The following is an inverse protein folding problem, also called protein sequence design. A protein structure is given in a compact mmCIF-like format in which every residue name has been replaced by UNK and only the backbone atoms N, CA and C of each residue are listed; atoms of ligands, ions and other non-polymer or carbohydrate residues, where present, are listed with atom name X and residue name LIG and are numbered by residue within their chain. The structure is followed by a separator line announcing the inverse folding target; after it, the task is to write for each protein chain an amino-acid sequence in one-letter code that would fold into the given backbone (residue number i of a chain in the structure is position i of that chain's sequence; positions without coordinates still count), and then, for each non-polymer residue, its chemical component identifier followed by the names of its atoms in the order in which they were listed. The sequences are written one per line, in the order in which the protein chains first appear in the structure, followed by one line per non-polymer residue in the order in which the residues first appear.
data_IF_084534179975
#
_entry.id   IF_084534179975
#
_cell.length_a   1.000
_cell.length_b   1.000
_cell.length_c   1.000
_cell.angle_alpha   90.00
_cell.angle_beta   90.00
_cell.angle_gamma   90.00
#
_symmetry.space_group_name_H-M   'P 1'
#
loop_
_entity.id
_entity.type
_entity.pdbx_description
1 polymer ?
#
# COMPACT_ATOMS: atom_id res chain seq x y z
N UNK A 1 6.12 2.63 1.83
CA UNK A 1 7.04 3.68 0.49
C UNK A 1 7.80 2.48 -0.36
N UNK A 2 8.53 2.94 -1.14
CA UNK A 2 9.68 1.53 -2.16
C UNK A 2 11.30 2.17 -1.74
N UNK A 3 11.59 1.11 -1.71
CA UNK A 3 13.04 1.60 -1.69
C UNK A 3 13.78 1.20 -3.35
N UNK A 4 14.64 1.74 -3.47
CA UNK A 4 15.38 1.52 -4.86
C UNK A 4 16.74 1.34 -4.15
N UNK A 5 17.45 -0.26 -4.37
CA UNK A 5 18.81 -0.15 -3.52
C UNK A 5 19.70 -0.62 -5.34
N UNK A 6 20.43 0.14 -5.74
CA UNK A 6 21.87 -0.08 -6.14
C UNK A 6 22.71 -1.21 -5.56
N UNK A 7 23.00 -2.04 -6.21
CA UNK A 7 24.46 -3.12 -6.17
C UNK A 7 25.31 -3.11 -6.57
N UNK A 8 26.31 -2.54 -5.94
CA UNK A 8 27.80 -2.80 -6.68
C UNK A 8 28.02 -2.91 -7.96
N UNK A 9 28.75 -2.86 -9.17
CA UNK A 9 28.71 -3.31 -10.08
C UNK A 9 29.07 -4.94 -10.41
N UNK A 10 28.64 -5.04 -11.20
CA UNK A 10 28.06 -6.89 -11.45
C UNK A 10 29.95 -7.62 -11.43
N UNK A 11 30.97 -7.09 -11.99
CA UNK A 11 32.23 -7.32 -12.09
C UNK A 11 33.09 -7.68 -11.22
N UNK A 12 32.31 -6.33 -10.17
CA UNK A 12 33.34 -6.35 -8.70
C UNK A 12 32.61 -7.21 -8.14
N UNK A 13 31.22 -7.50 -8.11
CA UNK A 13 30.68 -8.68 -7.50
C UNK A 13 30.68 -9.95 -7.83
N UNK A 14 30.90 -9.98 -8.85
CA UNK A 14 30.95 -11.47 -9.45
C UNK A 14 31.69 -12.68 -9.08
N UNK A 15 33.08 -11.61 -8.70
CA UNK A 15 34.12 -12.06 -8.44
C UNK A 15 34.13 -13.31 -6.87
N UNK A 16 33.93 -12.25 -5.64
CA UNK A 16 33.76 -12.70 -4.31
C UNK A 16 32.52 -12.56 -3.75
N UNK A 17 31.78 -11.43 -4.27
CA UNK A 17 30.25 -10.94 -3.68
C UNK A 17 29.69 -11.94 -3.65
N UNK A 18 27.88 -11.76 -2.62
CA UNK A 18 27.08 -12.36 -2.85
C UNK A 18 26.20 -12.47 -4.26
N UNK A 19 25.33 -13.92 -4.56
CA UNK A 19 24.39 -13.55 -6.01
C UNK A 19 23.40 -11.96 -5.18
N UNK A 20 22.29 -12.35 -5.93
CA UNK A 20 21.26 -11.30 -5.85
C UNK A 20 20.43 -12.02 -4.97
N UNK A 21 20.23 -13.98 -5.23
CA UNK A 21 19.31 -14.52 -4.27
C UNK A 21 20.45 -14.77 -3.20
N UNK A 22 21.60 -14.64 -2.74
CA UNK A 22 22.27 -14.74 -1.47
C UNK A 22 21.65 -13.40 -0.72
N UNK A 23 21.40 -12.43 -1.30
CA UNK A 23 21.29 -10.70 -0.65
C UNK A 23 20.01 -10.67 -0.61
N UNK A 24 18.97 -11.41 -1.03
CA UNK A 24 17.59 -11.15 -1.20
C UNK A 24 16.84 -11.66 0.19
N UNK A 25 17.54 -13.16 -0.17
CA UNK A 25 17.22 -14.23 1.21
C UNK A 25 17.78 -13.49 2.18
N UNK A 26 18.90 -13.16 2.53
CA UNK A 26 19.54 -12.43 3.74
C UNK A 26 18.86 -11.40 4.53
N UNK A 27 18.30 -10.21 3.30
CA UNK A 27 17.41 -9.41 3.35
C UNK A 27 16.14 -9.94 3.98
N UNK A 28 15.73 -10.87 3.10
CA UNK A 28 14.29 -11.30 3.92
C UNK A 28 14.38 -11.80 5.05
N UNK A 29 15.32 -12.39 5.67
CA UNK A 29 15.26 -13.46 6.93
C UNK A 29 15.76 -11.36 8.21
N UNK A 30 16.98 -11.09 7.70
CA UNK A 30 16.55 -9.81 8.78
C UNK A 30 15.50 -8.81 8.90
N UNK A 31 14.86 -8.75 7.59
CA UNK A 31 13.38 -7.30 7.68
C UNK A 31 12.48 -8.35 8.00
N UNK A 32 12.58 -9.89 8.41
CA UNK A 32 11.23 -10.70 8.73
C UNK A 32 11.07 -10.79 10.40
N UNK A 33 11.93 -9.84 11.08
CA UNK A 33 12.20 -9.36 12.32
C UNK A 33 11.66 -8.56 12.52
N UNK A 34 11.02 -7.29 11.43
CA UNK A 34 10.17 -6.02 12.44
C UNK A 34 8.92 -6.37 12.22
N UNK A 35 8.21 -5.93 13.41
CA UNK A 35 6.87 -6.35 13.54
C UNK A 35 5.91 -5.11 13.19
N UNK A 36 6.27 -4.25 13.13
CA UNK A 36 5.39 -2.58 12.62
C UNK A 36 5.08 -2.79 11.20
N UNK A 37 5.73 -3.61 10.49
CA UNK A 37 5.55 -3.28 8.72
C UNK A 37 6.00 -5.10 8.61
N UNK A 38 5.31 -5.25 7.22
CA UNK A 38 5.46 -6.45 6.17
C UNK A 38 6.01 -5.69 5.42
N UNK A 39 7.25 -6.53 5.36
CA UNK A 39 8.64 -5.97 3.71
C UNK A 39 8.66 -6.98 3.20
N UNK A 40 8.74 -6.70 1.77
CA UNK A 40 8.68 -7.13 0.92
C UNK A 40 10.27 -7.30 -0.13
N UNK A 41 11.23 -8.36 0.02
CA UNK A 41 12.55 -8.02 -0.94
C UNK A 41 12.09 -8.93 -2.45
N UNK A 42 12.23 -7.95 -3.85
CA UNK A 42 11.71 -8.73 -4.79
C UNK A 42 12.80 -8.56 -5.83
N UNK A 43 13.26 -9.20 -6.65
CA UNK A 43 13.81 -8.73 -7.63
C UNK A 43 13.33 -7.96 -8.73
N UNK A 44 14.17 -6.86 -8.91
CA UNK A 44 13.23 -6.22 -10.31
C UNK A 44 13.58 -7.22 -11.59
N UNK A 45 11.95 -6.67 -12.34
CA UNK A 45 11.85 -7.48 -13.48
C UNK A 45 12.78 -7.72 -14.51
N UNK A 46 13.05 -8.65 -15.74
CA UNK A 46 14.37 -8.88 -16.59
C UNK A 46 13.79 -8.03 -17.74
N UNK A 47 12.57 -7.56 -17.96
CA UNK A 47 12.42 -6.30 -18.58
C UNK A 47 12.06 -5.12 -18.00
N UNK A 48 12.43 -4.25 -18.09
CA UNK A 48 11.92 -2.71 -17.79
C UNK A 48 10.52 -2.21 -18.21
N UNK A 49 9.60 -1.97 -17.37
CA UNK A 49 8.22 -1.17 -18.00
C UNK A 49 7.34 -2.80 -18.14
N UNK A 50 7.68 -4.05 -17.73
CA UNK A 50 6.83 -5.35 -17.85
C UNK A 50 5.94 -5.04 -16.28
N UNK A 51 6.40 -4.49 -15.43
CA UNK A 51 5.93 -4.38 -14.08
C UNK A 51 6.78 -3.84 -12.82
N UNK A 52 6.44 -4.21 -11.68
CA UNK A 52 7.06 -4.14 -10.45
C UNK A 52 7.77 -5.13 -9.83
N UNK A 53 7.44 -6.47 -9.86
CA UNK A 53 7.67 -7.72 -9.78
C UNK A 53 7.67 -9.13 -10.76
N UNK A 54 8.64 -9.43 -10.75
CA UNK A 54 8.92 -10.93 -11.96
C UNK A 54 7.55 -11.90 -11.47
N UNK A 55 6.85 -12.50 -12.32
CA UNK A 55 6.60 -13.91 -12.26
C UNK A 55 4.81 -13.32 -12.62
N UNK A 56 4.19 -14.04 -11.90
CA UNK A 56 2.25 -13.47 -12.56
C UNK A 56 1.61 -12.44 -11.69
N UNK A 57 0.56 -12.14 -12.29
CA UNK A 57 -0.43 -11.48 -11.82
C UNK A 57 -2.43 -11.88 -11.93
N UNK A 58 -2.75 -11.94 -11.01
CA UNK A 58 -3.88 -11.93 -11.00
C UNK A 58 -4.63 -11.06 -9.96
N UNK A 59 -6.39 -11.18 -10.74
CA UNK A 59 -7.34 -10.08 -9.75
C UNK A 59 -8.66 -10.81 -9.61
N UNK A 60 -8.76 -10.98 -7.91
CA UNK A 60 -10.13 -11.51 -7.66
C UNK A 60 -10.49 -10.61 -7.42
N UNK A 61 -12.36 -11.31 -8.07
CA UNK A 61 -13.19 -10.31 -8.61
C UNK A 61 -14.32 -10.85 -7.41
N UNK A 62 -15.06 -9.88 -6.53
CA UNK A 62 -16.74 -10.09 -6.08
C UNK A 62 -17.75 -9.73 -7.08
N UNK A 63 -17.91 -10.53 -7.80
CA UNK A 63 -19.51 -10.76 -8.98
C UNK A 63 -20.28 -10.78 -8.47
N UNK A 64 -20.96 -10.94 -6.87
CA UNK A 64 -22.18 -11.15 -6.23
C UNK A 64 -22.15 -9.95 -5.29
N UNK A 65 -21.36 -8.81 -5.43
CA UNK A 65 -21.58 -7.88 -4.02
C UNK A 65 -21.56 -8.19 -2.84
N UNK A 66 -21.16 -9.30 -2.75
CA UNK A 66 -21.31 -9.63 -1.23
C UNK A 66 -20.65 -8.81 0.01
N UNK A 67 -19.41 -7.64 -0.60
CA UNK A 67 -18.68 -7.28 0.43
C UNK A 67 -17.34 -7.23 0.52
N UNK A 68 -16.71 -6.30 0.93
CA UNK A 68 -15.08 -6.20 0.90
C UNK A 68 -14.44 -7.10 2.03
N UNK A 69 -15.57 -7.21 3.25
CA UNK A 69 -14.81 -8.75 4.16
C UNK A 69 -14.79 -10.17 3.43
N UNK A 70 -16.20 -9.90 2.91
CA UNK A 70 -15.47 -11.51 2.00
C UNK A 70 -14.76 -11.61 0.85
N UNK A 71 -14.47 -10.47 0.04
CA UNK A 71 -13.39 -10.58 -0.58
C UNK A 71 -12.46 -10.71 -0.24
N UNK A 72 -12.39 -9.83 1.41
CA UNK A 72 -10.49 -10.16 1.68
C UNK A 72 -10.39 -11.64 2.41
N UNK A 73 -11.33 -11.98 3.22
CA UNK A 73 -11.12 -13.41 3.67
C UNK A 73 -11.32 -14.70 2.45
N UNK A 74 -11.75 -14.36 1.21
CA UNK A 74 -11.84 -14.95 -0.05
C UNK A 74 -9.99 -14.88 -0.70
N UNK A 75 -9.80 -14.03 -0.48
CA UNK A 75 -8.37 -13.64 -1.40
C UNK A 75 -7.57 -14.08 -0.25
N UNK A 76 -7.42 -14.08 1.25
CA UNK A 76 -6.31 -14.62 1.57
C UNK A 76 -6.66 -15.96 2.23
N UNK A 77 -7.69 -16.73 1.70
CA UNK A 77 -7.71 -18.35 1.59
C UNK A 77 -7.02 -18.86 0.50
N UNK A 78 -7.07 -18.10 -0.71
CA UNK A 78 -6.83 -18.26 -2.13
C UNK A 78 -4.78 -18.30 -2.15
N UNK A 79 -4.79 -16.81 -1.27
CA UNK A 79 -3.39 -16.84 -1.03
C UNK A 79 -2.25 -17.54 -0.24
N UNK A 80 -3.30 -18.45 1.26
CA UNK A 80 -2.96 -19.43 2.13
C UNK A 80 -2.55 -20.91 1.30
N UNK A 81 -3.59 -21.09 0.16
CA UNK A 81 -3.61 -21.89 -0.35
C UNK A 81 -2.93 -22.39 -1.24
N UNK A 82 -2.72 -21.16 -2.06
CA UNK A 82 -1.15 -20.98 -3.14
C UNK A 82 -0.14 -20.76 -2.68
N UNK A 83 0.31 -20.68 -1.61
CA UNK A 83 1.56 -20.71 -0.89
C UNK A 83 1.82 -22.27 -0.46
N UNK A 84 0.72 -23.41 -0.22
CA UNK A 84 0.91 -24.56 -0.16
C UNK A 84 1.23 -25.29 -1.38
N UNK A 85 1.04 -24.67 -2.46
CA UNK A 85 0.61 -25.64 -3.87
C UNK A 85 2.12 -25.49 -4.21
N UNK A 86 2.79 -26.60 -4.33
CA UNK A 86 4.43 -27.25 -5.43
C UNK A 86 4.26 -26.11 -6.91
N UNK A 87 5.58 -25.41 -6.63
CA UNK A 87 5.29 -24.60 -8.10
C UNK A 87 4.93 -23.33 -8.03
N UNK A 88 4.29 -22.82 -6.82
CA UNK A 88 4.25 -21.54 -6.65
C UNK A 88 5.01 -20.85 -4.95
N UNK A 89 5.66 -20.21 -5.58
CA UNK A 89 6.51 -19.32 -4.30
C UNK A 89 5.71 -18.01 -4.48
N UNK A 90 6.30 -17.11 -2.40
CA UNK A 90 6.21 -16.04 -2.13
C UNK A 90 4.95 -15.39 -3.23
N UNK A 91 3.83 -16.34 -3.03
CA UNK A 91 2.30 -15.43 -3.64
C UNK A 91 1.68 -14.29 -2.58
N UNK A 92 1.42 -13.25 -2.59
CA UNK A 92 1.16 -12.65 -2.02
C UNK A 92 0.15 -11.17 -2.77
N UNK A 93 -0.73 -10.57 -1.73
CA UNK A 93 -1.72 -9.35 -2.01
C UNK A 93 -1.58 -8.72 -1.02
N UNK A 94 -1.50 -6.98 -1.76
CA UNK A 94 -1.72 -5.86 -1.13
C UNK A 94 -3.49 -5.41 -0.83
N UNK A 95 -4.03 -6.05 -0.97
CA UNK A 95 -5.25 -5.90 -0.22
C UNK A 95 -5.47 -5.96 1.26
N UNK A 96 -5.93 -4.85 1.71
CA UNK A 96 -6.00 -4.70 3.05
C UNK A 96 -7.42 -4.01 4.26
N UNK A 97 -7.72 -4.58 5.02
CA UNK A 97 -8.97 -3.64 5.70
C UNK A 97 -8.01 -3.24 6.79
N UNK A 98 -7.41 -2.92 6.74
CA UNK A 98 -7.01 -3.09 8.64
C UNK A 98 -6.54 -1.83 8.74
N UNK A 99 -6.84 -0.53 7.89
CA UNK A 99 -6.86 0.83 7.93
C UNK A 99 -7.76 1.36 8.73
N UNK A 100 -7.27 1.97 10.17
CA UNK A 100 -8.34 2.21 10.73
C UNK A 100 -9.00 3.49 10.05
N UNK A 101 -10.11 3.24 10.45
CA UNK A 101 -11.41 4.73 10.15
C UNK A 101 -11.64 5.35 11.64
N UNK A 102 -11.83 6.75 11.19
CA UNK A 102 -12.71 7.46 11.97
C UNK A 102 -13.92 7.69 11.36
N UNK A 103 -15.38 7.58 11.98
CA UNK A 103 -16.49 7.78 11.16
C UNK A 103 -16.75 8.73 12.52
N UNK A 104 -17.34 9.61 11.58
CA UNK A 104 -18.22 11.49 12.19
C UNK A 104 -19.67 11.31 11.91
N UNK A 105 -20.03 11.38 13.05
CA UNK A 105 -21.58 11.61 13.05
C UNK A 105 -22.03 12.58 13.15
N UNK A 106 -22.74 13.17 12.31
CA UNK A 106 -23.38 14.90 12.39
C UNK A 106 -24.31 14.51 12.90
N UNK A 107 -25.12 15.05 14.19
CA UNK A 107 -26.33 14.66 14.61
C UNK A 107 -27.27 16.49 13.80
N UNK A 108 -27.88 16.34 12.54
CA UNK A 108 -28.57 17.02 11.85
C UNK A 108 -29.53 17.56 12.63
N UNK A 109 -30.33 17.51 13.93
CA UNK A 109 -31.26 17.86 14.81
C UNK A 109 -30.89 18.72 15.52
N UNK A 110 -29.85 18.24 15.87
CA UNK A 110 -29.36 19.36 17.33
C UNK A 110 -28.64 20.59 16.54
N UNK A 111 -27.73 19.96 15.37
CA UNK A 111 -27.39 21.46 14.48
C UNK A 111 -28.43 22.62 14.17
N UNK A 112 -29.21 21.93 13.60
CA UNK A 112 -30.62 22.63 13.66
C UNK A 112 -31.51 23.26 14.27
N UNK A 113 -31.56 22.71 15.65
CA UNK A 113 -31.90 22.91 17.13
C UNK A 113 -31.40 23.92 17.74
N UNK A 114 -29.86 24.07 17.34
CA UNK A 114 -28.97 25.12 17.65
C UNK A 114 -28.29 25.82 16.79
N UNK A 115 -29.04 26.64 15.37
CA UNK A 115 -29.20 26.96 14.89
C UNK A 115 -27.86 27.19 13.97
N UNK A 116 -27.43 26.08 13.62
CA UNK A 116 -25.85 25.70 12.90
C UNK A 116 -26.23 25.45 11.76
N UNK A 117 -25.83 26.02 10.67
CA UNK A 117 -25.41 25.47 9.40
C UNK A 117 -25.19 24.30 8.75
N UNK A 118 -25.69 23.45 8.52
CA UNK A 118 -24.91 21.87 8.27
C UNK A 118 -23.31 22.34 7.48
N UNK A 119 -23.64 22.99 6.67
CA UNK A 119 -22.67 23.23 5.65
C UNK A 119 -21.17 24.41 6.50
N UNK A 120 -21.41 24.96 7.93
CA UNK A 120 -20.51 25.78 8.54
C UNK A 120 -19.86 24.07 9.36
N UNK A 121 -20.23 23.49 9.31
CA UNK A 121 -19.87 21.74 10.04
C UNK A 121 -19.50 21.09 9.02
N UNK A 122 -19.53 21.16 8.38
CA UNK A 122 -18.63 20.49 6.72
C UNK A 122 -17.53 20.89 6.31
N UNK A 123 -17.64 22.70 6.26
CA UNK A 123 -16.79 23.20 6.12
C UNK A 123 -15.60 23.28 6.64
N UNK A 124 -15.55 23.25 8.20
CA UNK A 124 -14.80 23.37 8.92
C UNK A 124 -14.10 21.65 8.77
N UNK A 125 -15.07 20.84 9.16
CA UNK A 125 -14.38 19.38 9.07
C UNK A 125 -13.35 19.22 7.94
N UNK A 126 -13.52 19.87 6.73
CA UNK A 126 -12.76 20.05 5.34
C UNK A 126 -11.76 20.83 5.51
N UNK A 127 -11.31 21.63 6.26
CA UNK A 127 -10.01 22.78 6.52
C UNK A 127 -9.13 22.41 7.51
N UNK A 128 -9.80 21.70 8.32
CA UNK A 128 -9.50 20.73 9.79
C UNK A 128 -8.68 19.54 9.75
N UNK A 129 -9.80 18.68 8.71
CA UNK A 129 -9.36 17.16 8.75
C UNK A 129 -8.79 16.67 7.59
N UNK A 130 -8.75 17.79 6.24
CA UNK A 130 -8.07 18.12 5.46
C UNK A 130 -7.40 18.76 4.73
N UNK A 131 -7.68 19.29 3.66
CA UNK A 131 -6.70 20.75 2.98
C UNK A 131 -8.18 21.25 1.81
N UNK A 132 -7.69 22.54 2.30
CA UNK A 132 -8.50 23.66 1.37
C UNK A 132 -7.53 24.74 0.52
N UNK A 133 -7.60 24.02 -0.80
CA UNK A 133 -7.09 25.39 -1.48
C UNK A 133 -8.04 26.54 -1.47
N UNK A 134 -7.17 27.57 -0.87
CA UNK A 134 -7.73 28.82 -1.23
C UNK A 134 -7.62 29.38 -2.49
N UNK A 135 -5.86 29.54 -2.47
CA UNK A 135 -5.31 30.62 -3.84
C UNK A 135 -3.94 30.50 -3.82
N UNK A 136 -3.32 30.61 -4.78
CA UNK A 136 -1.81 30.93 -5.02
C UNK A 136 -0.89 32.08 -4.69
N UNK A 137 -0.30 32.71 -3.54
CA UNK A 137 0.79 33.58 -3.49
C UNK A 137 1.78 33.83 -4.35
N UNK A 138 2.14 34.80 -4.45
CA UNK A 138 3.55 35.34 -4.79
C UNK A 138 4.41 35.71 -3.90
N UNK A 139 5.00 35.24 -3.27
CA UNK A 139 5.89 35.56 -1.77
C UNK A 139 7.02 36.69 -1.81
N UNK A 140 7.28 36.54 -3.07
CA UNK A 140 8.75 37.40 -3.85
C UNK A 140 8.37 38.44 -4.77
N UNK A 141 7.00 38.11 -5.53
CA UNK A 141 7.44 39.58 -6.72
C UNK A 141 7.95 38.94 -8.03
N UNK A 142 8.13 37.62 -8.14
CA UNK A 142 8.51 37.11 -9.22
C UNK A 142 7.70 36.04 -10.13
N UNK A 143 6.59 37.28 -11.31
CA UNK A 143 5.92 36.22 -11.90
C UNK A 143 6.84 35.78 -13.07
#
# INVERSE_FOLDING_TARGET
GVIFTPLDPFDERAKHGPSLNEIITDLSIRLSTIQEARLLVISPPPVRGLGTAGGYKMMVQDRGAVGLRELANSSYALIGAANQEPGLTRVYTTFSLNTPQLYAEVDREKAKKLDVPLTNIFDALQVYLGSVYVNDINLFGRV
#
